data_IF_490514913874
#
_entry.id   IF_490514913874
#
_cell.length_a   1.000
_cell.length_b   1.000
_cell.length_c   1.000
_cell.angle_alpha   90.00
_cell.angle_beta   90.00
_cell.angle_gamma   90.00
#
_symmetry.space_group_name_H-M   'P 1'
#
loop_
_entity.id
_entity.type
_entity.pdbx_description
1 polymer ?
#
# COMPACT_ATOMS: atom_id res chain seq x y z
N UNK A 1 61.42 17.43 21.80
CA UNK A 1 60.28 17.72 22.25
C UNK A 1 59.40 18.12 20.87
N UNK A 2 59.06 16.74 19.68
CA UNK A 2 58.43 16.66 18.81
C UNK A 2 56.61 15.78 19.20
N UNK A 3 56.14 16.70 19.68
CA UNK A 3 54.68 16.27 19.88
C UNK A 3 54.05 15.58 18.43
N UNK A 4 53.61 14.13 18.54
CA UNK A 4 52.61 13.32 17.24
C UNK A 4 51.29 14.14 17.09
N UNK A 5 50.42 14.58 16.92
CA UNK A 5 49.20 15.31 16.47
C UNK A 5 48.14 13.60 16.19
N UNK A 6 47.85 13.34 17.85
CA UNK A 6 46.59 12.35 17.34
C UNK A 6 45.39 12.52 15.80
N UNK A 7 45.64 11.46 15.80
CA UNK A 7 44.72 11.24 14.34
C UNK A 7 43.21 11.73 13.82
N UNK A 8 43.05 12.75 12.95
CA UNK A 8 42.05 13.62 12.67
C UNK A 8 41.10 12.12 12.06
N UNK A 9 40.24 11.69 12.84
CA UNK A 9 39.36 10.76 12.30
C UNK A 9 38.24 11.42 12.30
N UNK A 10 37.40 12.39 10.64
CA UNK A 10 36.32 12.79 10.79
C UNK A 10 35.15 11.66 10.91
N UNK A 11 34.54 11.27 11.69
CA UNK A 11 33.24 10.58 12.13
C UNK A 11 32.37 11.54 11.59
N UNK A 12 31.95 11.47 9.69
CA UNK A 12 30.63 11.99 9.22
C UNK A 12 29.85 11.53 10.28
N UNK A 13 29.17 13.36 10.97
CA UNK A 13 28.03 13.07 11.62
C UNK A 13 27.14 11.92 11.13
N UNK A 14 26.63 10.76 11.51
CA UNK A 14 25.85 9.68 11.67
C UNK A 14 24.33 10.14 11.91
N UNK A 15 24.40 11.49 12.30
CA UNK A 15 22.44 11.80 12.80
C UNK A 15 21.40 11.95 11.34
N UNK A 16 22.31 12.48 10.29
CA UNK A 16 21.41 12.58 9.02
C UNK A 16 20.79 11.35 8.38
N UNK A 17 21.16 10.24 8.75
CA UNK A 17 20.87 8.87 8.59
C UNK A 17 19.37 8.41 8.84
N UNK A 18 18.97 9.03 10.06
CA UNK A 18 17.44 8.33 10.51
C UNK A 18 16.66 9.23 10.54
N UNK A 19 16.61 10.69 9.84
CA UNK A 19 15.00 11.07 9.38
C UNK A 19 14.25 10.52 8.84
N UNK A 20 12.85 9.78 9.02
CA UNK A 20 12.07 8.90 8.08
C UNK A 20 11.96 10.29 7.19
N UNK A 21 12.47 10.16 6.34
CA UNK A 21 12.28 10.95 4.61
C UNK A 21 10.96 10.90 4.79
N UNK A 22 9.84 11.89 5.11
CA UNK A 22 7.74 11.94 5.39
C UNK A 22 7.90 12.14 3.40
N UNK A 23 8.11 10.74 2.78
CA UNK A 23 7.73 11.10 1.45
C UNK A 23 6.09 11.36 1.61
N UNK A 24 5.55 12.65 0.89
CA UNK A 24 4.12 13.18 0.28
C UNK A 24 3.02 12.05 -0.10
N UNK A 25 2.16 10.77 0.58
CA UNK A 25 1.78 10.04 0.07
C UNK A 25 1.33 10.41 -1.37
N UNK A 26 1.64 10.29 -2.19
CA UNK A 26 0.61 10.44 -3.94
C UNK A 26 -0.71 10.05 -4.09
N UNK A 27 -1.12 9.58 -2.49
CA UNK A 27 -2.78 8.66 -3.13
C UNK A 27 -3.18 9.77 -3.25
N UNK A 28 -3.82 9.60 -4.54
CA UNK A 28 -5.18 10.33 -4.78
C UNK A 28 -6.47 9.59 -3.96
N UNK A 29 -7.50 10.62 -3.60
CA UNK A 29 -8.45 10.27 -2.94
C UNK A 29 -9.06 9.31 -3.98
N UNK A 30 -9.97 8.49 -3.10
CA UNK A 30 -10.40 7.02 -3.85
C UNK A 30 -11.51 7.83 -4.75
N UNK A 31 -12.10 7.74 -5.64
CA UNK A 31 -12.87 8.03 -6.38
C UNK A 31 -13.81 6.78 -6.53
N UNK A 32 -13.79 5.73 -5.72
CA UNK A 32 -14.72 4.64 -5.79
C UNK A 32 -15.52 4.48 -4.70
N UNK A 33 -16.75 4.49 -4.16
CA UNK A 33 -17.55 4.36 -3.21
C UNK A 33 -17.47 2.57 -2.63
N UNK A 34 -18.16 2.29 -1.81
CA UNK A 34 -18.35 1.14 -1.22
C UNK A 34 -19.30 0.25 -2.21
N UNK A 35 -20.00 1.41 -2.57
CA UNK A 35 -21.09 1.11 -3.34
C UNK A 35 -20.72 0.44 -4.95
N UNK A 36 -19.27 1.05 -5.35
CA UNK A 36 -19.16 0.37 -6.27
C UNK A 36 -18.23 -0.97 -6.27
N UNK A 37 -17.59 -1.04 -5.19
CA UNK A 37 -17.26 -2.27 -4.46
C UNK A 37 -17.99 -3.70 -4.28
N UNK A 38 -19.39 -3.37 -3.99
CA UNK A 38 -20.05 -4.22 -3.71
C UNK A 38 -20.68 -4.38 -5.00
N UNK A 39 -20.91 -3.46 -6.16
CA UNK A 39 -22.12 -3.58 -7.08
C UNK A 39 -20.55 -4.76 -8.03
N UNK A 40 -19.40 -4.38 -7.91
CA UNK A 40 -18.25 -4.88 -8.57
C UNK A 40 -18.05 -6.66 -8.01
N UNK A 41 -18.40 -7.16 -6.75
CA UNK A 41 -18.57 -8.42 -6.46
C UNK A 41 -19.67 -9.30 -7.13
N UNK A 42 -20.92 -8.32 -6.69
CA UNK A 42 -21.84 -8.61 -7.48
C UNK A 42 -22.06 -9.35 -8.75
N UNK A 43 -21.04 -8.17 -9.89
CA UNK A 43 -21.01 -8.74 -11.27
C UNK A 43 -20.14 -9.53 -11.11
N UNK A 44 -18.95 -9.62 -10.15
CA UNK A 44 -18.10 -11.14 -10.77
C UNK A 44 -18.81 -12.29 -10.79
N UNK A 45 -19.69 -12.73 -9.47
CA UNK A 45 -20.75 -13.51 -8.96
C UNK A 45 -21.33 -13.72 -9.85
N UNK A 46 -22.57 -12.61 -10.17
CA UNK A 46 -23.50 -12.77 -11.68
C UNK A 46 -23.29 -13.19 -12.92
N UNK A 47 -22.11 -12.41 -13.13
CA UNK A 47 -21.72 -12.53 -15.08
C UNK A 47 -20.48 -13.26 -15.15
N UNK A 48 -19.60 -14.15 -14.05
CA UNK A 48 -18.42 -14.67 -14.53
C UNK A 48 -17.44 -14.10 -14.87
N UNK A 49 -17.95 -12.16 -14.43
CA UNK A 49 -16.69 -11.51 -14.95
C UNK A 49 -15.61 -11.35 -14.15
N UNK A 50 -14.41 -11.43 -14.78
CA UNK A 50 -12.93 -11.43 -14.05
C UNK A 50 -12.78 -9.84 -13.07
N UNK A 51 -11.98 -10.23 -11.90
CA UNK A 51 -12.20 -9.33 -10.62
C UNK A 51 -11.38 -7.81 -11.86
N UNK A 52 -10.13 -8.36 -13.12
CA UNK A 52 -9.42 -7.42 -13.50
C UNK A 52 -10.52 -6.55 -14.30
N UNK A 53 -11.55 -7.21 -15.09
CA UNK A 53 -12.68 -6.49 -15.65
C UNK A 53 -13.21 -5.71 -15.17
N UNK A 54 -13.79 -5.85 -13.70
CA UNK A 54 -14.87 -5.22 -13.16
C UNK A 54 -14.05 -3.79 -12.27
N UNK A 55 -12.55 -4.41 -11.67
CA UNK A 55 -11.93 -2.71 -11.51
C UNK A 55 -11.83 -2.15 -12.53
N UNK A 56 -11.44 -2.45 -13.16
CA UNK A 56 -11.27 -1.31 -14.78
C UNK A 56 -12.85 -0.51 -14.59
N UNK A 57 -13.72 -0.94 -15.09
CA UNK A 57 -14.91 -0.80 -15.70
C UNK A 57 -15.65 0.02 -14.13
N UNK A 58 -15.60 -0.52 -12.98
CA UNK A 58 -15.86 0.98 -11.66
C UNK A 58 -14.63 1.76 -10.93
N UNK A 59 -13.71 1.80 -11.89
CA UNK A 59 -12.57 2.56 -12.02
C UNK A 59 -12.07 2.31 -9.95
N UNK A 60 -11.57 1.05 -9.49
CA UNK A 60 -11.81 0.44 -8.57
C UNK A 60 -9.92 -0.26 -8.59
N UNK A 61 -9.09 0.29 -7.44
CA UNK A 61 -8.15 -0.86 -7.57
C UNK A 61 -8.14 -2.28 -7.91
N UNK A 62 -7.50 -3.11 -8.61
CA UNK A 62 -7.63 -4.25 -8.31
C UNK A 62 -7.50 -4.94 -6.83
N UNK A 63 -6.18 -4.55 -6.03
CA UNK A 63 -5.69 -4.96 -4.77
C UNK A 63 -7.00 -4.76 -3.94
N UNK A 64 -7.59 -3.39 -3.81
CA UNK A 64 -8.79 -3.23 -3.07
C UNK A 64 -10.42 -4.06 -3.40
N UNK A 65 -10.90 -4.66 -4.40
CA UNK A 65 -11.67 -5.50 -5.27
C UNK A 65 -11.06 -7.02 -4.56
N UNK A 66 -10.24 -7.13 -4.86
CA UNK A 66 -9.34 -8.79 -4.66
C UNK A 66 -9.57 -9.21 -3.13
N UNK A 67 -8.99 -7.92 -2.53
CA UNK A 67 -9.15 -8.17 -0.63
C UNK A 67 -10.30 -8.49 -0.30
N UNK A 68 -11.70 -7.77 -0.83
CA UNK A 68 -12.88 -7.97 -0.40
C UNK A 68 -13.28 -9.10 -1.39
N UNK A 69 -12.76 -9.33 -2.27
CA UNK A 69 -13.79 -11.11 -2.75
C UNK A 69 -13.26 -11.84 -2.16
N UNK A 70 -11.77 -12.15 -1.81
CA UNK A 70 -11.33 -13.39 -1.09
C UNK A 70 -11.56 -13.09 0.43
N UNK A 71 -11.82 -11.93 0.86
CA UNK A 71 -12.52 -12.03 2.37
C UNK A 71 -13.91 -12.33 2.31
N UNK A 72 -15.03 -12.68 1.30
CA UNK A 72 -15.77 -12.90 1.24
C UNK A 72 -16.18 -14.50 0.93
N UNK A 73 -14.58 -14.79 0.05
CA UNK A 73 -14.69 -16.43 0.11
C UNK A 73 -14.54 -16.82 1.34
N UNK A 74 -13.40 -16.83 1.83
CA UNK A 74 -12.83 -16.88 3.14
C UNK A 74 -14.03 -16.96 4.19
N UNK A 75 -14.60 -16.47 4.27
CA UNK A 75 -15.76 -15.92 4.94
C UNK A 75 -15.41 -16.58 6.37
N UNK A 76 -14.46 -15.55 7.27
CA UNK A 76 -14.31 -16.14 8.95
C UNK A 76 -13.02 -16.69 8.78
N UNK A 77 -11.88 -15.94 8.63
CA UNK A 77 -10.65 -16.32 9.51
C UNK A 77 -10.17 -14.70 9.64
N UNK A 78 -10.69 -14.61 11.39
CA UNK A 78 -9.99 -13.84 12.35
C UNK A 78 -8.65 -14.07 12.31
N UNK A 79 -7.34 -13.09 12.54
CA UNK A 79 -6.50 -13.20 12.80
C UNK A 79 -6.60 -12.19 13.76
N UNK A 80 -5.44 -12.46 14.95
CA UNK A 80 -5.47 -11.97 15.95
C UNK A 80 -5.45 -10.73 16.21
#
# INVERSE_FOLDING_TARGET
>A
MTSHPCASGDWLSSADALMPKVRARKTNKANWTMDHLEKAVKLIDEQNFSIRKDAKTMNIPFASLHKRYKKNIVGTSSWP
#
